data_IF_207698854850
#
_entry.id   IF_207698854850
#
_cell.length_a   1.000
_cell.length_b   1.000
_cell.length_c   1.000
_cell.angle_alpha   90.00
_cell.angle_beta   90.00
_cell.angle_gamma   90.00
#
_symmetry.space_group_name_H-M   'P 1'
#
loop_
_entity.id
_entity.type
_entity.pdbx_description
1 polymer ?
#
# COMPACT_ATOMS: atom_id res chain seq x y z
N UNK A 1 -8.48 4.03 -15.08
CA UNK A 1 -8.24 3.33 -14.18
C UNK A 1 -7.53 4.42 -13.46
N UNK A 2 -7.18 4.28 -12.28
CA UNK A 2 -6.18 5.34 -11.94
C UNK A 2 -5.24 3.97 -10.90
N UNK A 3 -4.34 4.15 -10.48
CA UNK A 3 -3.29 3.53 -9.88
C UNK A 3 -3.47 4.11 -8.51
N UNK A 4 -3.30 3.09 -7.28
CA UNK A 4 -3.19 3.70 -5.77
C UNK A 4 -1.69 2.55 -5.43
N UNK A 5 -1.06 3.57 -4.40
CA UNK A 5 -0.06 3.02 -3.52
C UNK A 5 -0.67 2.36 -1.94
N UNK A 6 -0.23 1.47 -1.77
CA UNK A 6 -0.74 0.76 -0.75
C UNK A 6 0.54 0.55 0.39
N UNK A 7 0.83 1.14 1.69
CA UNK A 7 1.94 0.89 2.52
C UNK A 7 1.54 -0.22 3.35
N UNK A 8 1.92 -1.09 3.72
CA UNK A 8 1.45 -2.01 4.97
C UNK A 8 2.74 -2.03 5.81
N UNK A 9 2.70 -2.00 6.93
CA UNK A 9 3.54 -1.99 7.76
C UNK A 9 3.22 -2.16 9.73
N UNK A 10 3.90 -2.97 10.42
CA UNK A 10 3.56 -3.51 11.73
C UNK A 10 3.90 -1.93 12.79
N UNK A 11 3.12 -1.54 13.31
CA UNK A 11 3.55 -0.20 14.40
C UNK A 11 4.16 -0.51 15.35
N UNK A 12 5.22 0.36 15.69
CA UNK A 12 6.40 0.08 16.06
C UNK A 12 6.36 -0.30 17.95
N UNK A 13 5.06 0.05 18.27
CA UNK A 13 4.96 0.48 19.72
C UNK A 13 3.10 -0.78 19.85
N UNK A 14 2.60 -0.95 18.87
CA UNK A 14 1.78 -2.24 18.92
C UNK A 14 1.93 -3.22 18.27
N UNK A 15 0.92 -4.16 18.83
CA UNK A 15 0.91 -5.98 18.17
C UNK A 15 0.11 -5.81 16.52
N UNK A 16 0.01 -4.89 16.23
CA UNK A 16 -1.14 -4.98 15.26
C UNK A 16 -0.65 -4.10 13.70
N UNK A 17 -0.95 -4.86 12.77
CA UNK A 17 -0.57 -4.15 11.33
C UNK A 17 -1.47 -3.40 10.66
N UNK A 18 -0.47 -2.01 10.21
CA UNK A 18 -1.75 -1.30 9.61
C UNK A 18 -1.50 -1.21 8.24
N UNK A 19 -2.49 -0.77 7.29
CA UNK A 19 -2.53 -0.42 5.98
C UNK A 19 -2.94 0.74 5.32
N UNK A 20 -2.42 1.70 4.73
CA UNK A 20 -2.38 3.07 4.29
C UNK A 20 -2.16 3.18 2.92
N UNK A 21 -3.47 3.77 1.91
CA UNK A 21 -2.94 4.32 0.83
C UNK A 21 -2.28 5.70 0.84
N UNK A 22 -1.28 5.96 0.14
CA UNK A 22 -0.35 7.10 0.46
C UNK A 22 -0.04 7.89 -1.00
N UNK A 23 -1.01 7.29 -2.22
CA UNK A 23 -0.94 7.69 -3.18
C UNK A 23 -1.59 7.32 -4.02
N UNK A 24 -2.71 8.19 -4.88
CA UNK A 24 -3.12 8.00 -6.12
C UNK A 24 -3.04 8.61 -7.11
N UNK A 25 -3.39 7.95 -8.46
CA UNK A 25 -2.96 8.98 -9.99
C UNK A 25 -3.82 8.11 -11.12
N UNK A 26 -3.98 8.68 -12.00
CA UNK A 26 -4.55 7.83 -13.57
C UNK A 26 -2.89 8.24 -13.94
N UNK A 27 -1.63 8.70 -13.76
CA UNK A 27 -0.39 9.09 -14.00
C UNK A 27 0.53 8.00 -13.54
N UNK A 28 0.48 6.70 -14.60
CA UNK A 28 1.30 5.63 -14.01
C UNK A 28 3.06 5.65 -13.80
N UNK A 29 3.67 6.94 -14.82
CA UNK A 29 4.80 7.46 -14.83
C UNK A 29 5.09 8.02 -13.00
N UNK A 30 4.11 9.19 -12.69
CA UNK A 30 4.03 9.84 -11.42
C UNK A 30 3.90 8.70 -10.27
N UNK A 31 2.89 7.77 -10.25
CA UNK A 31 3.13 6.45 -9.33
C UNK A 31 4.00 5.70 -9.48
N UNK A 32 5.01 5.56 -10.38
CA UNK A 32 6.46 4.33 -10.42
C UNK A 32 7.37 5.93 -10.02
N UNK A 33 7.53 6.45 -9.98
CA UNK A 33 8.47 7.70 -8.92
C UNK A 33 8.31 7.82 -7.81
N UNK A 34 6.92 7.78 -7.74
CA UNK A 34 6.18 8.15 -6.11
C UNK A 34 6.34 6.45 -4.78
N UNK A 35 6.57 5.43 -6.08
CA UNK A 35 6.73 4.83 -5.21
C UNK A 35 8.59 4.11 -5.05
N UNK A 36 9.26 4.49 -5.97
CA UNK A 36 10.53 4.09 -5.54
C UNK A 36 11.00 5.15 -4.70
N UNK A 37 10.37 6.30 -4.19
CA UNK A 37 10.47 7.52 -3.18
C UNK A 37 10.44 6.35 -1.82
N UNK A 38 8.69 5.81 -2.00
CA UNK A 38 8.70 5.69 -1.11
C UNK A 38 9.32 4.13 -0.42
N UNK A 39 9.58 3.12 -1.34
CA UNK A 39 10.27 1.93 -0.85
C UNK A 39 11.96 2.71 -0.56
N UNK A 40 12.50 3.40 -1.22
CA UNK A 40 13.71 4.24 -0.58
C UNK A 40 13.40 4.31 1.05
N UNK A 41 12.03 5.23 1.22
CA UNK A 41 12.13 5.56 2.95
C UNK A 41 11.73 4.88 3.76
N UNK A 42 10.84 3.61 3.22
CA UNK A 42 10.71 2.77 3.92
C UNK A 42 11.18 1.25 3.70
N UNK A 43 12.46 0.91 3.60
CA UNK A 43 12.73 -0.18 3.56
C UNK A 43 12.19 -1.56 4.28
N UNK A 44 11.60 -1.27 5.59
CA UNK A 44 11.18 -2.01 6.00
C UNK A 44 9.57 -2.39 5.54
N UNK A 45 9.20 -1.23 5.01
CA UNK A 45 7.80 -1.77 5.02
C UNK A 45 6.89 -2.71 3.49
N UNK A 46 6.00 -2.89 3.47
CA UNK A 46 5.26 -4.03 2.03
C UNK A 46 4.78 -2.55 1.09
N UNK A 47 5.38 -2.16 0.41
CA UNK A 47 4.63 -1.14 -0.44
C UNK A 47 4.16 -2.04 -2.20
N UNK A 48 2.56 -1.79 -2.24
CA UNK A 48 2.34 -2.24 -3.74
C UNK A 48 1.44 -1.16 -4.47
N UNK A 49 1.15 -1.40 -5.57
CA UNK A 49 0.59 -0.71 -6.69
C UNK A 49 -0.65 -1.36 -7.06
N UNK A 50 -1.74 -1.12 -6.97
CA UNK A 50 -3.06 -1.51 -7.31
C UNK A 50 -3.67 -0.54 -8.55
N UNK A 51 -4.34 -1.24 -9.39
CA UNK A 51 -5.23 -0.97 -10.38
C UNK A 51 -6.46 -0.61 -10.03
N UNK A 52 -7.24 0.21 -10.10
CA UNK A 52 -8.60 0.58 -9.53
C UNK A 52 -9.93 1.34 -10.44
N UNK A 53 -10.75 1.49 -10.40
CA UNK A 53 -11.89 2.44 -11.20
C UNK A 53 -11.57 3.82 -9.83
N UNK A 54 -11.84 4.84 -10.06
CA UNK A 54 -11.51 6.34 -10.24
C UNK A 54 -12.61 6.52 -9.20
N UNK A 55 -14.04 6.08 -9.24
CA UNK A 55 -14.79 6.06 -8.26
C UNK A 55 -14.99 4.91 -7.29
N UNK A 56 -13.85 4.12 -6.99
CA UNK A 56 -14.09 2.77 -5.95
C UNK A 56 -14.62 3.07 -4.70
N UNK A 57 -15.22 2.97 -4.47
CA UNK A 57 -15.61 3.13 -2.85
C UNK A 57 -15.02 1.90 -2.11
N UNK A 58 -13.67 2.26 -1.51
CA UNK A 58 -12.75 1.85 -0.68
C UNK A 58 -13.11 1.19 0.40
N UNK A 59 -14.41 1.82 1.08
CA UNK A 59 -15.17 1.25 1.91
C UNK A 59 -15.60 -0.45 1.94
N UNK A 60 -16.40 -0.10 1.00
CA UNK A 60 -17.30 -1.20 0.05
C UNK A 60 -16.32 -2.69 -0.48
N UNK A 61 -15.04 -2.63 -0.21
CA UNK A 61 -14.53 -3.43 -1.15
C UNK A 61 -14.00 -4.27 -0.28
N UNK A 62 -14.78 -5.58 -0.04
CA UNK A 62 -14.73 -6.73 1.02
C UNK A 62 -13.06 -6.93 1.15
N UNK A 63 -12.39 -6.51 1.98
CA UNK A 63 -11.56 -6.37 2.65
C UNK A 63 -10.52 -6.60 1.66
N UNK A 64 -9.12 -5.82 1.43
CA UNK A 64 -7.46 -5.88 1.09
C UNK A 64 -7.43 -7.38 1.23
N UNK A 65 -7.43 -8.22 0.26
CA UNK A 65 -7.10 -9.64 0.52
C UNK A 65 -6.40 -9.65 2.10
N UNK A 66 -6.45 -10.29 2.64
CA UNK A 66 -6.00 -10.17 4.39
C UNK A 66 -4.51 -11.26 3.96
N UNK A 67 -3.29 -10.90 3.41
CA UNK A 67 -2.10 -11.10 3.71
C UNK A 67 -1.90 -10.45 4.54
N UNK A 68 -2.16 -11.31 5.88
CA UNK A 68 -1.28 -11.62 6.78
C UNK A 68 0.03 -11.41 6.46
N UNK A 69 0.23 -10.40 6.83
CA UNK A 69 2.01 -9.55 6.65
C UNK A 69 2.88 -10.43 8.29
N UNK A 70 2.76 -11.09 8.06
CA UNK A 70 3.46 -11.65 9.60
C UNK A 70 4.56 -11.01 9.22
N UNK A 71 5.46 -11.35 10.53
CA UNK A 71 7.33 -10.79 10.77
C UNK A 71 8.09 -11.76 9.73
N UNK A 72 7.40 -12.78 9.19
CA UNK A 72 7.99 -14.26 8.25
C UNK A 72 8.01 -13.57 6.98
N UNK A 73 7.48 -12.44 6.61
CA UNK A 73 6.96 -11.78 5.31
C UNK A 73 8.16 -10.71 4.86
N UNK A 74 8.40 -10.63 6.13
CA UNK A 74 9.27 -9.01 6.49
C UNK A 74 10.63 -9.47 6.60
N UNK A 75 11.51 -10.86 6.76
CA UNK A 75 12.61 -11.71 7.00
C UNK A 75 13.27 -11.83 5.39
#
# INVERSE_FOLDING_TARGET
>A
MIQIIVNAFVEKDKTGAAVEVVYASSNHAKVRAKYEELVAKYPENYLAIYDLKLDTDLNELSHYPSVFIGKEEFE
#
